data_IF_351660724419
#
_entry.id   IF_351660724419
#
_cell.length_a   1.000
_cell.length_b   1.000
_cell.length_c   1.000
_cell.angle_alpha   90.00
_cell.angle_beta   90.00
_cell.angle_gamma   90.00
#
_symmetry.space_group_name_H-M   'P 1'
#
loop_
_entity.id
_entity.type
_entity.pdbx_description
1 polymer ?
#
# COMPACT_ATOMS: atom_id res chain seq x y z
N UNK A 1 12.39 9.78 17.04
CA UNK A 1 12.08 10.78 15.99
C UNK A 1 13.32 10.55 15.26
N UNK A 2 12.88 10.52 13.26
CA UNK A 2 13.68 10.19 12.78
C UNK A 2 14.79 11.39 12.73
N UNK A 3 16.14 11.13 12.86
CA UNK A 3 17.61 11.99 12.19
C UNK A 3 17.83 11.93 11.11
N UNK A 4 17.60 10.62 10.45
CA UNK A 4 17.96 10.84 8.60
C UNK A 4 16.72 9.95 8.12
N UNK A 5 16.76 10.01 6.36
CA UNK A 5 16.02 9.39 5.88
C UNK A 5 16.33 8.69 4.95
N UNK A 6 15.96 7.50 4.75
CA UNK A 6 16.65 6.78 3.75
C UNK A 6 15.09 6.02 3.01
N UNK A 7 14.59 6.20 2.15
CA UNK A 7 13.68 5.83 1.11
C UNK A 7 14.68 4.75 -0.02
N UNK A 8 14.21 3.26 -0.16
CA UNK A 8 14.51 2.92 -1.51
C UNK A 8 13.23 1.60 -2.22
N UNK A 9 13.19 1.94 -3.39
CA UNK A 9 13.21 0.82 -4.38
C UNK A 9 10.92 1.48 -4.15
N UNK A 10 10.52 2.52 -3.74
CA UNK A 10 9.54 3.38 -3.63
C UNK A 10 8.67 3.90 -4.46
N UNK A 11 7.76 3.74 -5.42
CA UNK A 11 6.87 4.20 -7.12
C UNK A 11 8.11 4.92 -7.35
N UNK A 12 8.25 6.51 -7.13
CA UNK A 12 8.79 7.28 -8.62
C UNK A 12 10.46 7.21 -7.94
N UNK A 13 10.54 6.59 -6.45
CA UNK A 13 11.79 6.97 -5.72
C UNK A 13 12.49 5.60 -6.15
N UNK A 14 13.96 5.30 -7.19
CA UNK A 14 14.62 4.52 -6.96
C UNK A 14 15.27 4.16 -5.57
N UNK A 15 15.98 5.24 -5.16
CA UNK A 15 16.83 5.38 -3.95
C UNK A 15 16.66 7.11 -3.46
N UNK A 16 16.29 7.60 -2.06
CA UNK A 16 16.68 9.15 -1.67
C UNK A 16 17.13 8.79 -0.54
N UNK A 17 18.57 9.64 -0.54
CA UNK A 17 19.01 9.63 1.22
C UNK A 17 18.82 11.18 1.59
N UNK A 18 18.29 11.69 2.80
CA UNK A 18 18.38 12.46 3.66
C UNK A 18 18.84 12.32 4.69
N UNK A 19 20.28 12.91 4.79
CA UNK A 19 21.98 12.37 6.01
C UNK A 19 21.46 13.09 7.12
N UNK A 20 20.58 14.20 7.01
CA UNK A 20 20.19 15.23 7.92
C UNK A 20 18.52 15.80 7.93
N UNK A 21 17.78 15.43 8.83
CA UNK A 21 16.20 15.65 9.29
C UNK A 21 16.53 16.77 10.34
N UNK A 22 15.94 18.34 9.42
CA UNK A 22 15.62 19.37 10.80
C UNK A 22 14.83 19.16 11.49
N UNK A 23 14.64 20.19 12.10
CA UNK A 23 13.18 19.93 12.98
C UNK A 23 11.79 20.15 11.80
N UNK A 24 11.75 21.20 10.83
CA UNK A 24 11.06 21.68 10.02
C UNK A 24 12.34 21.16 8.75
N UNK A 25 11.38 20.45 7.82
CA UNK A 25 12.20 20.23 6.26
C UNK A 25 10.98 20.94 5.16
N UNK A 26 11.88 21.22 4.30
CA UNK A 26 11.00 21.57 3.09
C UNK A 26 11.10 21.07 1.96
N UNK A 27 10.37 20.55 1.25
CA UNK A 27 10.20 19.46 0.14
C UNK A 27 9.60 20.05 -0.96
N UNK A 28 10.81 20.71 -2.12
CA UNK A 28 10.22 21.43 -3.19
C UNK A 28 10.74 20.91 -4.23
N UNK A 29 10.26 20.91 -5.15
CA UNK A 29 10.27 20.64 -7.20
C UNK A 29 9.36 20.30 -7.68
N UNK A 30 9.35 20.18 -8.77
CA UNK A 30 8.58 20.21 -9.79
C UNK A 30 7.09 19.40 -9.91
N UNK A 31 6.15 19.36 -10.41
CA UNK A 31 5.26 18.12 -10.36
C UNK A 31 5.46 17.24 -11.22
N UNK A 32 5.13 15.51 -10.27
CA UNK A 32 5.78 14.53 -10.44
C UNK A 32 7.13 14.23 -10.20
N UNK A 33 8.05 14.83 -9.67
CA UNK A 33 9.36 15.13 -8.99
C UNK A 33 9.48 14.16 -8.13
N UNK A 34 8.88 13.10 -7.65
CA UNK A 34 8.12 12.28 -6.43
C UNK A 34 7.80 12.82 -4.97
N UNK A 35 7.74 13.99 -4.74
CA UNK A 35 7.35 14.86 -3.45
C UNK A 35 6.16 14.05 -2.63
N UNK A 36 5.09 13.96 -3.39
CA UNK A 36 4.20 12.78 -2.91
C UNK A 36 4.42 11.54 -2.13
N UNK A 37 5.29 11.17 -2.73
CA UNK A 37 6.37 9.64 -2.64
C UNK A 37 7.16 9.62 -1.32
N UNK A 38 7.60 11.35 -1.15
CA UNK A 38 8.17 10.74 -0.05
C UNK A 38 7.06 11.03 1.10
N UNK A 39 6.10 11.41 1.03
CA UNK A 39 4.83 11.59 1.72
C UNK A 39 4.27 10.47 2.37
N UNK A 40 3.86 9.66 1.40
CA UNK A 40 3.10 8.54 0.96
C UNK A 40 4.52 7.17 2.28
N UNK A 41 5.85 7.50 1.71
CA UNK A 41 6.60 6.73 2.33
C UNK A 41 6.60 6.63 3.71
N UNK A 42 6.49 8.21 4.57
CA UNK A 42 6.48 8.40 5.46
C UNK A 42 5.36 8.02 6.40
N UNK A 43 3.94 7.95 5.88
CA UNK A 43 2.88 7.44 6.01
C UNK A 43 2.73 6.01 6.35
N UNK A 44 3.86 5.09 5.67
CA UNK A 44 3.58 4.07 5.57
C UNK A 44 4.88 3.11 6.74
N UNK A 45 5.98 4.18 6.64
CA UNK A 45 6.75 4.18 8.26
C UNK A 45 6.11 4.31 9.11
N UNK A 46 5.76 4.98 9.52
CA UNK A 46 4.48 5.77 10.57
C UNK A 46 3.70 4.90 11.57
N UNK A 47 2.70 4.06 9.95
CA UNK A 47 1.61 3.55 10.20
C UNK A 47 2.09 1.48 10.24
N UNK A 48 3.32 1.59 10.26
CA UNK A 48 3.90 0.28 10.51
C UNK A 48 3.39 -0.15 9.02
N UNK A 49 3.41 -0.11 8.05
CA UNK A 49 1.93 0.02 6.84
C UNK A 49 1.03 -0.88 6.98
N UNK A 50 0.17 0.11 7.94
CA UNK A 50 -1.22 -0.96 8.12
C UNK A 50 -2.25 -1.09 6.37
N UNK A 51 -3.10 -1.68 6.87
CA UNK A 51 -3.46 -1.75 5.30
C UNK A 51 -4.39 -1.20 5.06
N UNK A 52 -4.66 0.21 6.18
CA UNK A 52 -5.70 1.28 5.79
C UNK A 52 -5.14 2.30 4.72
N UNK A 53 -3.56 2.62 5.43
CA UNK A 53 -2.73 4.16 4.33
C UNK A 53 -2.61 2.72 3.41
N UNK A 54 -2.32 1.48 3.27
CA UNK A 54 -1.66 0.98 2.22
C UNK A 54 -3.08 0.94 1.16
N UNK A 55 -4.21 1.15 1.47
CA UNK A 55 -5.70 0.97 0.22
C UNK A 55 -5.61 2.56 0.63
N UNK A 56 -5.26 3.48 0.96
CA UNK A 56 -5.39 4.95 1.08
C UNK A 56 -4.59 5.48 -0.20
N UNK A 57 -3.47 5.50 -0.22
CA UNK A 57 -1.97 5.78 -0.71
C UNK A 57 -2.56 5.29 -2.52
N UNK A 58 -3.36 3.73 -2.61
CA UNK A 58 -3.00 3.10 -3.65
C UNK A 58 -4.87 3.91 -4.39
N UNK A 59 -5.31 4.54 -3.47
CA UNK A 59 -6.99 5.13 -3.89
C UNK A 59 -6.41 6.56 -4.14
N UNK A 60 -5.29 6.93 -3.86
CA UNK A 60 -4.83 8.79 -3.93
C UNK A 60 -4.24 9.09 -5.22
N UNK A 61 -4.05 7.87 -5.80
CA UNK A 61 -3.20 7.72 -6.89
C UNK A 61 -3.49 7.22 -8.12
N UNK A 62 -5.25 6.63 -7.87
CA UNK A 62 -6.07 5.96 -8.90
C UNK A 62 -5.79 4.95 -9.47
N UNK A 63 -5.00 3.91 -8.98
CA UNK A 63 -3.78 2.69 -9.45
C UNK A 63 -5.40 1.47 -9.31
N UNK A 64 -6.45 1.75 -9.32
CA UNK A 64 -7.51 0.57 -9.42
C UNK A 64 -7.84 0.67 -10.68
N UNK A 65 -7.60 1.66 -11.47
CA UNK A 65 -8.68 1.43 -12.74
C UNK A 65 -7.71 0.75 -13.61
N UNK A 66 -6.40 0.27 -13.34
CA UNK A 66 -5.81 -1.65 -13.74
C UNK A 66 -6.13 -2.47 -13.36
N UNK A 67 -6.70 -2.75 -12.17
CA UNK A 67 -7.94 -3.94 -12.19
C UNK A 67 -8.76 -4.15 -12.67
N UNK A 68 -9.21 -3.14 -13.57
CA UNK A 68 -10.63 -3.38 -14.66
C UNK A 68 -10.03 -3.85 -16.08
N UNK A 69 -9.28 -3.31 -16.41
CA UNK A 69 -8.76 -3.02 -17.99
C UNK A 69 -7.85 -4.65 -17.77
N UNK A 70 -7.02 -4.95 -16.65
CA UNK A 70 -6.11 -6.38 -16.98
C UNK A 70 -5.85 -6.96 -15.92
N UNK A 71 -6.87 -8.17 -15.52
CA UNK A 71 -7.09 -8.82 -14.49
C UNK A 71 -5.44 -9.82 -13.88
N UNK A 72 -3.97 -9.82 -14.63
CA UNK A 72 -3.07 -9.68 -14.22
C UNK A 72 -2.28 -9.02 -13.33
N UNK A 73 -2.51 -7.61 -13.38
CA UNK A 73 -1.61 -6.87 -12.58
C UNK A 73 -2.59 -6.19 -11.47
N UNK A 74 -1.44 -6.64 -10.20
CA UNK A 74 -1.94 -6.24 -9.03
C UNK A 74 -1.59 -4.54 -8.34
N UNK A 75 -2.82 -4.01 -8.04
CA UNK A 75 -2.64 -2.76 -7.77
C UNK A 75 -1.08 -2.25 -6.71
N UNK A 76 -0.96 -3.18 -6.15
CA UNK A 76 -0.03 -3.35 -5.10
C UNK A 76 1.65 -3.00 -5.80
N UNK A 77 1.68 -3.63 -7.09
CA UNK A 77 2.57 -3.46 -7.86
C UNK A 77 3.14 -1.85 -8.00
N UNK A 78 2.22 -1.32 -8.03
CA UNK A 78 2.48 0.30 -7.95
C UNK A 78 3.30 0.81 -6.99
N UNK A 79 3.42 0.34 -6.09
CA UNK A 79 4.00 0.68 -4.49
C UNK A 79 5.54 0.47 -5.06
N UNK A 80 5.95 0.02 -5.81
CA UNK A 80 7.46 -0.46 -6.39
C UNK A 80 8.08 0.37 -7.30
N UNK A 81 9.07 0.73 -7.15
CA UNK A 81 10.02 1.38 -8.01
C UNK A 81 9.71 0.77 -9.25
N UNK A 82 9.71 1.02 -10.54
CA UNK A 82 9.66 0.75 -11.93
C UNK A 82 8.09 -0.26 -11.87
N UNK A 83 7.48 -0.20 -10.57
CA UNK A 83 5.59 -1.07 -11.13
C UNK A 83 6.67 -2.98 -11.26
N UNK A 84 7.45 -3.37 -10.34
CA UNK A 84 8.34 -4.63 -10.52
C UNK A 84 7.61 -5.14 -9.40
N UNK A 85 6.63 -6.18 -9.37
CA UNK A 85 6.60 -7.26 -8.45
C UNK A 85 7.32 -8.36 -8.63
N UNK A 86 8.84 -8.01 -8.24
CA UNK A 86 9.45 -9.23 -8.21
C UNK A 86 10.11 -10.20 -6.96
N UNK A 87 9.91 -11.00 -6.88
CA UNK A 87 11.15 -12.14 -5.53
C UNK A 87 11.81 -11.10 -5.19
N UNK A 88 12.70 -10.72 -3.72
CA UNK A 88 13.85 -10.09 -3.61
C UNK A 88 13.28 -8.76 -3.52
N UNK A 89 11.94 -7.96 -4.66
CA UNK A 89 12.34 -6.65 -4.69
C UNK A 89 11.98 -6.06 -3.18
N UNK A 90 12.24 -5.30 -2.05
CA UNK A 90 11.71 -4.80 -1.03
C UNK A 90 11.79 -3.09 -0.78
N UNK A 91 10.59 -2.75 -0.60
CA UNK A 91 10.69 -1.22 -0.09
C UNK A 91 11.39 -1.09 1.12
N UNK A 92 12.47 -0.04 1.29
CA UNK A 92 12.80 -0.09 2.88
C UNK A 92 12.61 1.90 2.85
N UNK A 93 12.15 2.04 4.08
CA UNK A 93 11.79 3.15 4.96
C UNK A 93 12.29 3.26 6.04
N UNK A 94 12.87 4.38 6.60
CA UNK A 94 13.65 4.50 7.89
C UNK A 94 14.83 5.50 7.87
N UNK A 95 15.43 5.05 9.13
CA UNK A 95 17.01 5.82 9.55
C UNK A 95 18.06 5.49 8.42
N UNK A 96 19.32 5.63 8.02
CA UNK A 96 20.25 6.03 7.64
C UNK A 96 21.25 5.41 8.25
N UNK A 97 21.10 5.68 9.32
CA UNK A 97 22.59 4.69 10.11
C UNK A 97 21.67 3.53 10.85
N UNK A 98 20.29 3.66 11.15
CA UNK A 98 19.74 2.36 12.14
C UNK A 98 18.97 1.88 11.00
N UNK A 99 19.65 0.36 10.83
CA UNK A 99 19.04 -0.87 10.01
C UNK A 99 17.35 -1.22 10.81
N UNK A 100 17.62 -1.24 12.16
CA UNK A 100 16.63 -2.36 12.53
C UNK A 100 15.16 -1.48 12.78
N UNK A 101 15.76 -0.04 12.44
CA UNK A 101 14.27 0.78 13.05
C UNK A 101 13.75 0.86 11.82
N UNK A 102 14.30 0.67 10.30
CA UNK A 102 13.85 0.59 8.84
C UNK A 102 12.42 -0.58 8.84
N UNK A 103 11.58 0.45 8.18
CA UNK A 103 10.47 -0.62 7.70
C UNK A 103 10.93 -1.17 6.45
N UNK A 104 10.64 -2.77 6.10
CA UNK A 104 10.94 -3.10 4.90
C UNK A 104 9.62 -4.11 4.90
N UNK A 105 9.23 -3.63 3.60
CA UNK A 105 7.69 -4.20 2.76
C UNK A 105 8.37 -4.99 1.86
N UNK A 106 7.88 -6.44 1.66
CA UNK A 106 8.98 -7.44 0.88
C UNK A 106 7.65 -8.21 -0.10
N UNK A 107 7.63 -8.20 -1.55
CA UNK A 107 6.73 -9.14 -2.08
C UNK A 107 6.42 -10.55 -1.38
N UNK A 108 5.84 -11.26 -1.37
CA UNK A 108 5.97 -12.58 -1.20
C UNK A 108 4.47 -13.25 -1.43
N UNK A 109 4.38 -14.91 -1.52
CA UNK A 109 3.33 -15.70 -1.63
C UNK A 109 3.42 -16.51 -0.77
N UNK A 110 2.10 -16.78 -0.53
CA UNK A 110 1.93 -17.46 0.77
C UNK A 110 0.88 -18.42 0.16
N UNK A 111 0.78 -19.76 0.30
CA UNK A 111 -0.52 -20.74 0.48
C UNK A 111 -1.54 -20.93 1.23
N UNK A 112 -2.58 -21.22 0.92
CA UNK A 112 -3.92 -21.00 1.72
C UNK A 112 -4.35 -22.75 2.59
N UNK A 113 -3.98 -22.86 3.48
CA UNK A 113 -4.50 -24.01 4.07
C UNK A 113 -5.72 -24.12 4.98
N UNK A 114 -6.50 -25.14 4.60
CA UNK A 114 -7.85 -25.65 5.06
C UNK A 114 -7.53 -26.39 6.47
N UNK A 115 -7.36 -26.41 7.78
CA UNK A 115 -7.58 -26.65 8.54
C UNK A 115 -8.56 -27.54 9.42
N UNK A 116 -8.77 -28.51 9.38
CA UNK A 116 -9.92 -28.90 9.76
C UNK A 116 -10.30 -28.96 11.16
N UNK A 117 -11.65 -28.07 11.32
CA UNK A 117 -11.77 -27.49 12.90
C UNK A 117 -12.57 -28.84 13.71
N UNK A 118 -12.49 -29.22 14.40
CA UNK A 118 -12.66 -30.60 15.27
C UNK A 118 -13.47 -30.01 16.29
N UNK A 119 -15.12 -29.35 15.59
CA UNK A 119 -15.74 -29.48 16.65
C UNK A 119 -16.92 -30.41 16.50
N UNK A 120 -17.08 -31.17 17.66
CA UNK A 120 -18.46 -32.14 17.77
C UNK A 120 -19.59 -31.66 17.23
N UNK A 121 -19.82 -30.56 16.46
CA UNK A 121 -20.90 -29.80 16.43
C UNK A 121 -21.62 -30.14 14.84
N UNK A 122 -22.78 -31.15 15.14
CA UNK A 122 -23.67 -31.40 13.93
C UNK A 122 -24.00 -31.02 12.25
N UNK A 123 -23.03 -31.62 11.84
CA UNK A 123 -23.66 -31.76 10.76
C UNK A 123 -22.61 -30.63 9.80
N UNK A 124 -22.19 -29.94 10.00
CA UNK A 124 -20.92 -28.80 9.33
C UNK A 124 -19.67 -29.12 9.36
N UNK A 125 -19.05 -29.39 8.43
CA UNK A 125 -17.49 -29.38 8.28
C UNK A 125 -17.05 -27.82 8.56
N UNK A 126 -16.50 -27.54 9.75
CA UNK A 126 -15.88 -26.26 9.47
C UNK A 126 -14.50 -26.64 9.32
N UNK A 127 -13.57 -25.62 8.61
CA UNK A 127 -12.41 -25.42 8.40
C UNK A 127 -11.74 -24.15 8.89
N UNK A 128 -10.66 -24.00 9.46
CA UNK A 128 -9.65 -23.00 9.50
C UNK A 128 -8.73 -22.95 8.68
N UNK A 129 -9.06 -21.08 8.16
CA UNK A 129 -8.30 -20.74 6.91
C UNK A 129 -6.83 -20.27 7.66
N UNK A 130 -5.72 -20.67 7.18
CA UNK A 130 -4.56 -20.33 7.67
C UNK A 130 -3.12 -20.36 6.41
N UNK A 131 -2.19 -19.47 6.54
CA UNK A 131 -1.29 -19.33 5.65
C UNK A 131 0.16 -19.54 5.97
N UNK A 132 0.89 -20.13 4.95
CA UNK A 132 2.14 -20.11 5.36
C UNK A 132 3.09 -19.76 4.26
N UNK A 133 3.75 -19.06 4.16
CA UNK A 133 4.80 -18.15 3.34
C UNK A 133 5.45 -19.75 2.73
N UNK A 134 5.68 -18.98 0.93
CA UNK A 134 6.03 -19.98 -0.05
C UNK A 134 7.64 -18.96 0.34
N UNK A 135 8.67 -19.98 0.33
CA UNK A 135 10.02 -19.82 0.72
C UNK A 135 10.83 -20.84 -0.07
N UNK A 136 12.24 -20.51 -0.87
CA UNK A 136 12.83 -21.56 -1.44
C UNK A 136 13.21 -23.06 -0.79
N UNK A 137 13.14 -22.98 0.39
CA UNK A 137 12.76 -24.19 1.33
C UNK A 137 11.53 -25.32 1.08
N UNK A 138 11.03 -24.35 0.83
CA UNK A 138 9.56 -25.39 0.71
C UNK A 138 8.85 -24.85 -0.62
N UNK A 139 9.30 -24.82 -1.45
CA UNK A 139 8.98 -24.92 -3.03
C UNK A 139 9.10 -26.45 -3.60
N UNK A 140 7.70 -26.45 -3.75
CA UNK A 140 7.21 -27.93 -4.47
C UNK A 140 6.87 -28.67 -3.30
N UNK A 141 6.84 -28.45 -2.11
CA UNK A 141 6.26 -29.36 -0.92
C UNK A 141 4.35 -29.12 -0.99
N UNK A 142 4.20 -28.06 -1.75
CA UNK A 142 2.53 -27.98 -1.92
C UNK A 142 2.14 -28.69 -3.04
N UNK A 143 0.76 -29.51 -2.95
CA UNK A 143 0.02 -29.64 -3.97
C UNK A 143 -0.16 -28.59 -5.05
N UNK A 144 -0.31 -29.57 -6.17
CA UNK A 144 -0.62 -28.78 -7.76
C UNK A 144 -1.35 -27.79 -7.62
N UNK A 145 -2.70 -27.92 -6.97
CA UNK A 145 -4.24 -27.24 -6.77
C UNK A 145 -4.00 -26.67 -5.75
N UNK A 146 -3.06 -26.14 -4.55
CA UNK A 146 -3.00 -25.46 -3.83
C UNK A 146 -3.23 -24.57 -3.94
N UNK A 147 -3.99 -23.36 -3.06
CA UNK A 147 -4.25 -21.70 -3.61
C UNK A 147 -3.39 -20.87 -3.14
N UNK A 148 -2.63 -20.75 -3.87
CA UNK A 148 -1.71 -19.45 -4.03
C UNK A 148 -1.80 -17.77 -4.16
N UNK A 149 -1.66 -17.39 -2.80
CA UNK A 149 -2.14 -16.14 -2.61
C UNK A 149 -0.97 -15.11 -2.51
N UNK A 150 -0.73 -13.54 -3.24
CA UNK A 150 0.01 -12.38 -2.98
C UNK A 150 -0.07 -12.09 -1.80
N UNK A 151 1.49 -11.66 -1.09
CA UNK A 151 1.25 -11.13 0.35
C UNK A 151 2.67 -10.03 0.42
N UNK A 152 2.05 -9.40 1.42
CA UNK A 152 3.13 -8.63 1.96
C UNK A 152 3.79 -9.12 3.34
N UNK A 153 5.01 -9.00 2.93
CA UNK A 153 5.76 -9.23 4.43
C UNK A 153 6.21 -8.19 5.11
N UNK A 154 6.09 -7.84 5.96
CA UNK A 154 6.18 -6.47 6.54
C UNK A 154 7.16 -6.76 7.88
N UNK A 155 8.38 -5.71 7.79
CA UNK A 155 9.16 -6.13 9.20
C UNK A 155 9.55 -4.50 9.45
N UNK A 156 9.62 -4.36 10.66
CA UNK A 156 9.77 -2.95 11.36
C UNK A 156 10.51 -3.22 12.70
N UNK A 157 11.14 -2.91 13.20
CA UNK A 157 11.60 -3.33 15.12
C UNK A 157 11.91 -4.59 15.24
N UNK A 158 12.32 -5.65 14.35
CA UNK A 158 11.87 -6.95 14.53
C UNK A 158 10.50 -7.54 14.99
N UNK A 159 9.39 -6.53 14.38
CA UNK A 159 8.56 -7.06 14.42
C UNK A 159 7.93 -7.45 13.19
N UNK A 160 7.56 -8.64 12.76
CA UNK A 160 6.92 -8.89 11.61
C UNK A 160 5.51 -8.93 11.57
N UNK A 161 4.92 -8.48 10.65
CA UNK A 161 3.59 -8.89 10.01
C UNK A 161 3.28 -9.32 8.60
N UNK A 162 2.05 -9.95 8.18
CA UNK A 162 1.68 -10.53 7.07
C UNK A 162 0.32 -10.08 6.82
N UNK A 163 0.32 -9.15 5.34
CA UNK A 163 -1.19 -8.66 4.45
C UNK A 163 -1.29 -9.25 3.20
N UNK A 164 -2.06 -10.00 3.46
CA UNK A 164 -2.80 -10.39 1.86
C UNK A 164 -3.63 -9.96 1.17
N UNK A 165 -2.67 -9.87 -0.05
CA UNK A 165 -3.23 -8.79 -1.25
C UNK A 165 -4.37 -9.08 -1.82
N UNK A 166 -4.98 -10.26 -2.25
CA UNK A 166 -5.87 -10.65 -3.22
C UNK A 166 -7.79 -10.21 -2.21
N UNK A 167 -7.30 -10.59 -0.73
CA UNK A 167 -8.37 -9.87 0.18
C UNK A 167 -8.89 -8.33 0.03
N UNK A 168 -7.09 -7.90 -0.20
CA UNK A 168 -7.50 -5.92 0.14
C UNK A 168 -8.13 -5.49 -1.06
N UNK A 169 -8.02 -6.26 -2.39
CA UNK A 169 -8.62 -5.66 -3.47
C UNK A 169 -10.17 -5.41 -3.65
N UNK A 170 -10.60 -6.25 -2.69
CA UNK A 170 -11.94 -6.48 -2.62
C UNK A 170 -12.73 -5.23 -1.43
N UNK A 171 -11.59 -5.31 -0.32
CA UNK A 171 -11.76 -4.65 0.30
C UNK A 171 -11.94 -2.63 0.05
N UNK A 172 -10.84 -2.28 -0.79
CA UNK A 172 -10.57 -1.25 -1.53
C UNK A 172 -12.14 -0.78 -2.61
N UNK A 173 -12.65 -1.59 -3.23
CA UNK A 173 -13.47 -1.51 -3.69
C UNK A 173 -15.15 -0.97 -2.59
N UNK A 174 -15.21 -1.91 -1.60
CA UNK A 174 -16.04 -1.49 -0.76
C UNK A 174 -15.83 0.09 0.03
N UNK A 175 -14.31 0.02 0.50
CA UNK A 175 -14.05 1.21 1.27
C UNK A 175 -14.40 2.81 0.05
N UNK A 176 -14.25 2.64 -1.26
CA UNK A 176 -14.82 3.62 -2.17
C UNK A 176 -16.16 3.92 -1.96
N UNK A 177 -16.92 2.84 -1.92
CA UNK A 177 -18.69 2.65 -1.88
C UNK A 177 -19.25 3.17 -0.44
N UNK A 178 -18.44 3.09 0.88
CA UNK A 178 -18.42 3.88 1.75
C UNK A 178 -18.41 5.13 1.76
N UNK A 179 -17.33 5.48 1.01
CA UNK A 179 -16.41 6.73 0.96
C UNK A 179 -17.82 7.71 0.12
N UNK A 180 -18.29 7.09 -0.79
CA UNK A 180 -19.03 7.59 -1.52
C UNK A 180 -21.00 7.93 -0.71
N UNK A 181 -21.00 6.50 -0.05
CA UNK A 181 -22.46 6.95 0.60
C UNK A 181 -22.54 7.67 1.88
N UNK A 182 -20.91 8.08 2.40
CA UNK A 182 -21.14 8.71 3.50
C UNK A 182 -21.05 10.40 2.61
N UNK A 183 -21.11 10.41 1.27
CA UNK A 183 -20.94 11.68 0.74
C UNK A 183 -21.92 12.34 0.06
N UNK A 184 -22.79 12.93 0.61
CA UNK A 184 -23.64 13.98 0.50
C UNK A 184 -22.78 14.58 0.71
N UNK A 185 -22.16 15.30 -0.31
CA UNK A 185 -21.32 16.27 -0.41
C UNK A 185 -21.95 17.80 -0.24
N UNK A 186 -21.93 18.37 0.81
CA UNK A 186 -22.01 19.81 0.71
C UNK A 186 -21.23 20.71 0.32
N UNK A 187 -20.67 20.15 -0.22
CA UNK A 187 -19.37 21.14 -1.06
C UNK A 187 -19.15 20.81 -2.67
N UNK A 188 -18.84 22.12 -3.50
CA UNK A 188 -18.35 20.84 -4.76
C UNK A 188 -16.79 21.35 -5.04
N UNK A 189 -16.13 20.60 -5.64
CA UNK A 189 -14.63 20.48 -5.86
C UNK A 189 -14.41 21.42 -7.52
N UNK A 190 -13.68 22.24 -7.37
CA UNK A 190 -13.74 23.35 -8.38
C UNK A 190 -12.04 23.09 -8.68
N UNK A 191 -11.69 21.96 -9.51
CA UNK A 191 -10.46 22.16 -10.36
C UNK A 191 -9.87 23.28 -11.20
N UNK A 192 -8.49 23.97 -9.72
CA UNK A 192 -7.84 25.05 -10.80
C UNK A 192 -6.74 24.97 -11.88
N UNK A 193 -6.99 23.77 -12.34
CA UNK A 193 -5.49 23.33 -12.90
C UNK A 193 -6.21 24.06 -14.63
N UNK A 194 -7.32 23.94 -14.82
CA UNK A 194 -7.67 25.03 -16.35
C UNK A 194 -8.77 26.01 -16.29
N UNK A 195 -9.17 26.62 -15.14
CA UNK A 195 -9.81 27.61 -15.22
C UNK A 195 -8.99 28.92 -14.43
N UNK A 196 -9.70 29.96 -15.33
CA UNK A 196 -9.55 31.43 -15.11
C UNK A 196 -9.72 31.73 -13.79
N UNK A 197 -8.71 32.59 -13.57
CA UNK A 197 -9.03 34.03 -12.17
C UNK A 197 -10.59 34.19 -12.09
N UNK A 198 -11.34 34.50 -12.98
CA UNK A 198 -12.45 35.13 -13.10
C UNK A 198 -13.61 33.99 -13.07
N UNK A 199 -13.49 33.10 -13.69
CA UNK A 199 -14.26 31.94 -13.39
C UNK A 199 -13.99 31.50 -12.39
N UNK A 200 -13.00 31.42 -11.40
CA UNK A 200 -12.57 31.14 -10.10
C UNK A 200 -13.49 31.88 -9.04
N UNK A 201 -13.27 33.21 -9.42
CA UNK A 201 -13.81 34.25 -8.40
C UNK A 201 -15.68 34.26 -8.93
N UNK A 202 -16.36 33.81 -10.07
CA UNK A 202 -17.55 33.74 -10.16
C UNK A 202 -18.19 32.43 -9.61
N UNK A 203 -16.97 31.59 -8.85
CA UNK A 203 -17.53 30.67 -8.57
C UNK A 203 -17.63 30.86 -7.12
N UNK A 204 -17.06 31.50 -6.63
CA UNK A 204 -16.65 32.02 -5.06
C UNK A 204 -17.59 32.79 -4.74
N UNK A 205 -18.70 33.64 -5.82
CA UNK A 205 -18.88 34.56 -5.61
C UNK A 205 -20.59 33.20 -5.44
N UNK A 206 -20.65 32.22 -5.27
CA UNK A 206 -22.10 31.39 -5.41
C UNK A 206 -22.29 30.83 -4.15
N UNK A 207 -20.95 30.95 -3.34
CA UNK A 207 -20.47 30.20 -1.89
C UNK A 207 -21.10 31.17 -1.07
N UNK A 208 -21.38 32.74 -1.42
CA UNK A 208 -21.52 33.63 -0.17
C UNK A 208 -22.66 34.09 0.49
#
# INVERSE_FOLDING_TARGET
MLNSLLIENFRSLEKLEVPQLGQINLIVGRNNSGKSSVLDALKLYASFSDEGTLVDIIDEHDEFYILEEDSSVSPYESLFYGRRFKENHKIIIGELNDPETRLSIEASKAVELHLPVDKESGGFLAYQVSYQDIDDQNEGRFEEDSNVVNTFKITQNKKTKRIILDNLADRIYRNRNRKTKMNIKSYSDITTSFISNDELGDAWDKVG
#
